data_IF_045330697262
#
_entry.id   IF_045330697262
#
_cell.length_a   1.000
_cell.length_b   1.000
_cell.length_c   1.000
_cell.angle_alpha   90.00
_cell.angle_beta   90.00
_cell.angle_gamma   90.00
#
_symmetry.space_group_name_H-M   'P 1'
#
loop_
_entity.id
_entity.type
_entity.pdbx_description
1 polymer ?
#
# COMPACT_ATOMS: atom_id res chain seq x y z
N UNK A 1 19.17 -22.20 22.22
CA UNK A 1 19.42 -20.31 21.66
C UNK A 1 18.05 -20.41 20.46
N UNK A 2 17.05 -19.94 20.74
CA UNK A 2 16.38 -19.25 20.00
C UNK A 2 16.83 -18.70 18.55
N UNK A 3 16.75 -19.16 17.48
CA UNK A 3 17.32 -19.24 16.33
C UNK A 3 16.08 -17.92 15.72
N UNK A 4 17.08 -16.84 15.20
CA UNK A 4 16.17 -15.64 14.30
C UNK A 4 15.46 -16.01 13.42
N UNK A 5 14.19 -15.34 13.46
CA UNK A 5 13.28 -15.66 12.38
C UNK A 5 13.94 -15.69 11.03
N UNK A 6 13.54 -16.66 10.01
CA UNK A 6 14.31 -16.39 8.73
C UNK A 6 13.51 -15.23 7.93
N UNK A 7 13.79 -13.96 7.15
CA UNK A 7 13.16 -13.23 6.73
C UNK A 7 12.19 -13.15 5.69
N UNK A 8 10.97 -13.49 5.52
CA UNK A 8 9.82 -13.47 4.98
C UNK A 8 9.11 -12.29 4.13
N UNK A 9 9.27 -11.81 3.21
CA UNK A 9 8.91 -10.71 2.93
C UNK A 9 7.38 -10.99 3.15
N UNK A 10 6.50 -12.03 3.33
CA UNK A 10 5.17 -12.46 3.43
C UNK A 10 4.77 -11.86 5.10
N UNK A 11 5.86 -11.78 5.65
CA UNK A 11 6.11 -11.42 7.43
C UNK A 11 6.63 -9.90 7.67
N UNK A 12 6.72 -9.55 6.69
CA UNK A 12 7.93 -8.15 6.76
C UNK A 12 6.97 -6.84 7.26
N UNK A 13 5.69 -6.94 6.56
CA UNK A 13 4.62 -5.97 7.52
C UNK A 13 4.66 -6.18 9.04
N UNK A 14 4.64 -7.24 9.76
CA UNK A 14 4.65 -7.86 11.11
C UNK A 14 5.57 -7.17 11.92
N UNK A 15 6.33 -6.53 11.30
CA UNK A 15 8.16 -5.93 11.67
C UNK A 15 7.24 -4.44 12.10
N UNK A 16 7.22 -4.16 13.32
CA UNK A 16 7.34 -2.83 13.35
C UNK A 16 7.85 -1.95 12.96
N UNK A 17 9.33 -1.73 12.29
CA UNK A 17 10.52 -1.17 11.72
C UNK A 17 9.96 -1.30 10.42
N UNK A 18 9.51 -2.10 9.38
CA UNK A 18 8.70 -2.13 8.01
C UNK A 18 8.68 -0.83 7.90
N UNK A 19 7.32 -0.15 8.38
CA UNK A 19 6.84 1.56 8.06
C UNK A 19 8.13 2.53 8.77
N UNK A 20 8.92 2.51 9.18
CA UNK A 20 9.68 2.96 9.67
C UNK A 20 11.26 3.44 8.50
N UNK A 21 11.64 4.89 8.69
CA UNK A 21 12.83 5.23 8.28
C UNK A 21 13.61 5.46 9.00
N UNK A 22 14.70 4.20 8.77
CA UNK A 22 16.10 3.45 9.27
C UNK A 22 16.96 4.89 9.16
N UNK A 23 17.41 5.31 10.35
CA UNK A 23 18.20 6.79 10.88
C UNK A 23 19.79 5.75 11.39
N UNK A 24 20.39 5.33 9.89
CA UNK A 24 21.32 4.50 9.81
C UNK A 24 22.87 5.60 8.98
N UNK A 25 23.90 5.30 9.69
CA UNK A 25 25.55 6.05 9.45
C UNK A 25 25.18 5.68 7.78
N UNK A 26 25.88 6.72 6.78
CA UNK A 26 25.36 6.25 5.29
C UNK A 26 26.81 4.89 4.94
N UNK A 27 27.66 4.93 5.99
CA UNK A 27 29.04 3.81 5.91
C UNK A 27 27.77 2.77 5.92
N UNK A 28 26.63 2.45 6.84
CA UNK A 28 26.03 1.42 7.12
C UNK A 28 24.90 1.14 6.13
N UNK A 29 24.83 2.06 5.25
CA UNK A 29 23.65 1.97 4.10
C UNK A 29 24.56 1.32 2.80
N UNK A 30 25.74 1.69 2.34
CA UNK A 30 26.56 0.77 1.59
C UNK A 30 26.85 -0.16 1.90
N UNK A 31 26.66 -0.84 2.91
CA UNK A 31 26.71 -2.10 3.49
C UNK A 31 25.67 -3.31 3.94
N UNK A 32 24.43 -2.42 3.43
CA UNK A 32 23.09 -3.04 3.69
C UNK A 32 23.40 -4.57 3.04
N UNK A 33 22.73 -5.76 3.34
CA UNK A 33 22.80 -7.30 3.15
C UNK A 33 21.37 -6.82 1.94
N UNK A 34 22.19 -7.23 0.75
CA UNK A 34 20.33 -7.25 -0.06
C UNK A 34 19.77 -8.64 0.28
N UNK A 35 18.23 -8.09 0.15
CA UNK A 35 17.38 -9.70 0.89
C UNK A 35 17.61 -10.71 -0.68
N UNK A 36 18.17 -11.93 -0.56
CA UNK A 36 17.61 -12.81 -1.55
C UNK A 36 16.85 -13.65 -0.89
N UNK A 37 15.84 -14.21 -1.39
CA UNK A 37 14.79 -15.31 -1.01
C UNK A 37 15.46 -16.60 -1.22
N UNK A 38 15.17 -17.15 -0.72
CA UNK A 38 16.39 -18.93 -0.60
C UNK A 38 15.19 -19.60 -0.97
N UNK A 39 14.48 -19.74 -1.93
CA UNK A 39 13.16 -20.29 -2.31
C UNK A 39 13.24 -20.37 -4.20
N UNK A 40 13.86 -19.32 -4.81
CA UNK A 40 13.64 -19.54 -6.02
C UNK A 40 15.42 -19.49 -6.89
N UNK A 41 15.28 -20.88 -7.70
CA UNK A 41 15.95 -20.61 -8.71
C UNK A 41 15.80 -20.24 -10.09
N UNK A 42 15.68 -19.06 -9.27
CA UNK A 42 15.25 -17.53 -10.24
C UNK A 42 16.36 -16.70 -10.18
N UNK A 43 17.34 -17.24 -10.44
CA UNK A 43 18.47 -16.01 -11.06
C UNK A 43 17.97 -15.02 -12.04
N UNK A 44 17.40 -13.89 -11.30
CA UNK A 44 16.93 -12.89 -11.96
C UNK A 44 16.24 -11.69 -11.26
N UNK A 45 15.86 -11.65 -9.95
CA UNK A 45 15.72 -10.72 -8.83
C UNK A 45 17.16 -10.20 -8.36
N UNK A 46 18.17 -9.56 -9.28
CA UNK A 46 18.77 -8.99 -8.90
C UNK A 46 18.88 -7.46 -9.29
N UNK A 47 17.61 -7.35 -9.51
CA UNK A 47 17.28 -5.60 -9.90
C UNK A 47 16.01 -5.28 -8.54
N UNK A 48 15.83 -5.90 -7.70
CA UNK A 48 14.50 -5.70 -6.72
C UNK A 48 14.83 -4.87 -6.22
N UNK A 49 16.42 -4.42 -5.37
CA UNK A 49 16.30 -3.13 -4.80
C UNK A 49 15.82 -2.98 -3.03
N UNK A 50 15.62 -4.62 -2.93
CA UNK A 50 15.27 -4.48 -1.33
C UNK A 50 16.31 -4.91 -0.45
N UNK A 51 16.45 -4.05 0.72
CA UNK A 51 17.94 -4.09 1.76
C UNK A 51 17.27 -4.91 3.34
N UNK A 52 18.44 -4.97 3.46
CA UNK A 52 18.06 -5.55 5.24
C UNK A 52 19.55 -5.13 6.44
N UNK A 53 18.95 -4.78 6.96
CA UNK A 53 19.96 -4.77 8.66
C UNK A 53 19.59 -5.34 9.64
N UNK A 54 20.32 -6.25 9.69
CA UNK A 54 20.41 -7.20 10.71
C UNK A 54 19.08 -8.56 9.80
N UNK A 55 17.74 -8.32 10.19
CA UNK A 55 17.13 -9.09 10.02
C UNK A 55 16.09 -8.59 9.83
N UNK A 56 15.77 -6.87 9.54
CA UNK A 56 14.75 -6.22 9.43
C UNK A 56 14.91 -6.04 7.76
N UNK A 57 13.63 -5.75 7.36
CA UNK A 57 13.64 -5.20 6.15
C UNK A 57 13.52 -3.39 5.98
N UNK A 58 14.56 -2.98 5.23
CA UNK A 58 15.16 -1.71 5.54
C UNK A 58 14.24 -0.80 4.10
N UNK A 59 13.13 -0.44 4.31
CA UNK A 59 11.85 0.26 3.45
C UNK A 59 12.61 1.93 2.98
N UNK A 60 12.95 2.11 4.07
CA UNK A 60 13.32 3.98 3.59
C UNK A 60 14.52 3.96 4.59
N UNK A 61 15.45 4.99 4.21
CA UNK A 61 16.30 5.27 5.30
C UNK A 61 15.94 6.89 5.25
N UNK A 62 16.48 7.48 6.82
CA UNK A 62 16.96 8.57 6.90
C UNK A 62 18.34 9.28 7.01
N UNK A 63 18.85 9.88 6.32
CA UNK A 63 20.26 10.64 6.53
C UNK A 63 20.49 12.16 6.90
N UNK A 64 21.06 12.79 7.37
CA UNK A 64 21.48 13.72 7.72
C UNK A 64 22.87 13.84 7.46
N UNK A 65 23.14 15.13 7.24
CA UNK A 65 24.60 15.43 6.22
C UNK A 65 24.93 16.46 5.36
N UNK A 66 26.33 16.95 4.73
CA UNK A 66 26.85 17.90 4.40
C UNK A 66 26.82 17.62 2.92
N UNK A 67 26.03 18.63 1.93
CA UNK A 67 26.00 19.01 0.81
C UNK A 67 27.30 18.98 0.01
N UNK A 68 28.38 18.04 -0.22
CA UNK A 68 29.42 17.81 -1.05
C UNK A 68 30.09 17.61 -2.76
N UNK A 69 28.36 17.48 -3.25
CA UNK A 69 28.17 17.63 -4.31
C UNK A 69 26.59 18.46 -5.41
N UNK A 70 26.34 18.78 -5.91
CA UNK A 70 25.11 19.40 -7.32
C UNK A 70 25.62 19.16 -7.85
N UNK A 71 24.48 18.41 -8.59
CA UNK A 71 24.12 17.86 -9.97
C UNK A 71 22.81 18.53 -10.06
N UNK A 72 22.29 19.82 -10.78
CA UNK A 72 21.37 20.57 -11.15
C UNK A 72 20.90 20.05 -12.77
N UNK A 73 19.27 18.89 -12.81
CA UNK A 73 19.16 18.74 -14.08
C UNK A 73 17.47 18.96 -14.16
N UNK A 74 16.88 19.42 -15.33
CA UNK A 74 15.45 19.63 -15.52
C UNK A 74 14.41 19.34 -14.45
N UNK A 75 14.65 17.80 -14.69
CA UNK A 75 13.72 17.55 -13.74
C UNK A 75 13.83 16.51 -12.17
N UNK A 76 14.63 16.90 -12.09
CA UNK A 76 15.36 16.65 -10.50
C UNK A 76 16.69 17.30 -10.26
N UNK A 77 17.16 17.82 -8.76
CA UNK A 77 18.65 17.65 -8.71
C UNK A 77 18.95 16.42 -7.58
N UNK A 78 20.62 15.97 -8.12
CA UNK A 78 21.36 15.04 -7.48
C UNK A 78 21.98 15.52 -6.71
N UNK A 79 22.51 15.42 -5.49
CA UNK A 79 23.48 15.47 -4.56
C UNK A 79 24.22 14.75 -3.92
N UNK A 80 25.28 14.70 -3.83
CA UNK A 80 26.23 13.91 -2.91
C UNK A 80 26.51 14.19 -1.18
N UNK A 81 25.80 13.93 -0.18
CA UNK A 81 25.59 14.10 0.65
C UNK A 81 26.75 13.23 1.97
N UNK A 82 27.59 13.86 2.98
CA UNK A 82 28.75 13.58 3.48
C UNK A 82 28.10 13.29 4.80
N UNK A 83 27.98 12.65 5.15
CA UNK A 83 27.75 12.59 7.15
C UNK A 83 28.94 11.87 8.08
N UNK A 84 29.88 12.30 7.47
CA UNK A 84 31.66 11.83 8.33
C UNK A 84 31.69 10.52 8.26
N UNK A 85 30.68 9.69 7.69
CA UNK A 85 30.89 8.00 7.74
C UNK A 85 30.88 7.66 6.15
N UNK A 86 30.65 8.24 5.58
CA UNK A 86 30.36 7.98 4.25
C UNK A 86 29.80 9.18 3.13
N UNK A 87 29.88 9.17 1.21
CA UNK A 87 28.91 9.81 0.98
C UNK A 87 28.26 8.94 0.06
N UNK A 88 27.00 9.65 -0.21
CA UNK A 88 26.16 8.82 -0.67
C UNK A 88 24.69 9.88 -1.61
N UNK A 89 24.86 9.08 -3.33
CA UNK A 89 24.18 10.24 -3.73
C UNK A 89 22.60 10.23 -3.30
N UNK A 90 22.21 11.49 -3.47
CA UNK A 90 20.26 11.40 -3.43
C UNK A 90 19.80 11.88 -4.52
N UNK A 91 19.00 11.43 -4.94
CA UNK A 91 17.85 12.27 -5.79
C UNK A 91 16.63 12.74 -5.85
N UNK A 92 16.49 14.19 -5.85
CA UNK A 92 15.54 15.00 -5.16
C UNK A 92 14.42 14.93 -6.52
N UNK A 93 13.54 14.64 -7.27
CA UNK A 93 12.69 15.30 -8.08
C UNK A 93 11.87 16.57 -8.04
N UNK A 94 11.85 17.24 -8.91
CA UNK A 94 11.50 18.29 -8.74
C UNK A 94 9.71 18.75 -9.22
N UNK A 95 8.85 18.91 -8.64
CA UNK A 95 7.74 18.81 -8.59
C UNK A 95 6.96 19.94 -9.48
N UNK A 96 6.73 19.72 -10.68
CA UNK A 96 6.18 20.94 -11.74
C UNK A 96 4.55 21.30 -11.25
N UNK A 97 4.02 20.54 -10.22
CA UNK A 97 2.48 20.91 -9.93
C UNK A 97 2.52 21.90 -8.92
N UNK A 98 3.65 22.06 -8.35
CA UNK A 98 3.66 22.86 -6.93
C UNK A 98 3.78 24.87 -8.11
N UNK A 99 4.42 24.68 -8.77
CA UNK A 99 4.82 25.56 -9.88
C UNK A 99 3.29 26.67 -10.24
N UNK A 100 2.50 25.73 -10.56
CA UNK A 100 1.24 25.91 -11.29
C UNK A 100 0.06 26.07 -10.38
N UNK A 101 -0.24 25.33 -9.16
CA UNK A 101 -0.84 25.26 -8.19
C UNK A 101 -1.18 26.76 -7.00
N UNK A 102 -0.13 27.30 -7.25
CA UNK A 102 0.13 28.72 -5.96
C UNK A 102 -1.13 29.49 -6.66
N UNK A 103 -1.35 29.72 -7.80
CA UNK A 103 -1.69 30.91 -7.87
C UNK A 103 -3.65 31.08 -8.21
N UNK A 104 -4.02 29.83 -8.22
CA UNK A 104 -5.41 29.31 -8.24
C UNK A 104 -6.68 29.32 -7.12
N UNK A 105 -5.53 28.66 -5.42
CA UNK A 105 -5.81 28.72 -4.35
C UNK A 105 -5.91 29.37 -3.72
N UNK A 106 -5.29 30.88 -3.94
CA UNK A 106 -4.36 31.85 -2.92
C UNK A 106 -5.90 32.69 -3.02
N UNK A 107 -6.41 32.90 -4.35
CA UNK A 107 -7.69 33.93 -4.06
C UNK A 107 -8.72 33.38 -3.28
N UNK A 108 -9.30 31.89 -2.63
CA UNK A 108 -10.30 31.51 -2.04
C UNK A 108 -9.97 31.40 -0.66
N UNK A 109 -9.08 31.62 -0.30
CA UNK A 109 -8.64 31.75 1.51
C UNK A 109 -9.20 33.02 2.08
N UNK A 110 -9.55 32.86 3.45
CA UNK A 110 -9.28 33.82 4.06
C UNK A 110 -7.90 34.70 4.55
N UNK A 111 -8.10 36.03 4.08
CA UNK A 111 -6.92 37.17 4.50
C UNK A 111 -5.63 36.15 5.64
N UNK A 112 -6.10 35.53 6.49
CA UNK A 112 -4.98 34.99 7.50
C UNK A 112 -4.74 33.95 7.92
N UNK A 113 -5.31 33.62 6.33
CA UNK A 113 -4.76 31.84 5.66
C UNK A 113 -3.65 32.20 4.30
N UNK A 114 -4.38 33.57 3.71
CA UNK A 114 -3.37 33.90 2.80
C UNK A 114 -1.78 34.17 3.29
N UNK A 115 -1.68 34.73 4.43
CA UNK A 115 -0.32 34.80 4.45
C UNK A 115 0.61 33.93 5.04
N UNK A 116 -0.02 32.85 5.66
CA UNK A 116 0.66 31.61 6.04
C UNK A 116 0.61 31.07 4.98
N UNK A 117 -0.24 30.76 3.78
CA UNK A 117 -0.34 29.78 2.82
C UNK A 117 0.99 30.29 2.01
N UNK A 118 1.34 31.96 1.90
CA UNK A 118 2.46 32.63 0.97
C UNK A 118 3.52 31.98 2.00
N UNK A 119 3.71 32.04 2.57
CA UNK A 119 5.35 31.68 3.86
C UNK A 119 5.03 30.06 4.02
N UNK A 120 3.82 28.92 3.66
CA UNK A 120 4.37 27.76 3.14
C UNK A 120 5.22 27.50 1.61
N UNK A 121 4.28 28.45 0.76
CA UNK A 121 4.69 28.48 -0.33
C UNK A 121 5.91 28.69 -0.57
N UNK A 122 6.12 30.23 -0.23
CA UNK A 122 7.88 30.34 -0.28
C UNK A 122 8.83 29.47 0.72
N UNK A 123 8.42 28.79 1.33
CA UNK A 123 9.26 27.95 2.08
C UNK A 123 9.76 26.55 1.41
N UNK A 124 7.99 26.25 0.58
CA UNK A 124 8.56 25.19 -0.10
C UNK A 124 9.02 25.30 -1.51
N UNK A 125 9.24 26.26 -2.38
CA UNK A 125 9.52 26.85 -3.36
C UNK A 125 11.24 27.19 -3.30
N UNK A 126 11.66 27.50 -1.82
CA UNK A 126 13.11 27.66 -1.67
C UNK A 126 13.60 26.46 -1.46
N UNK A 127 12.99 25.87 -1.00
CA UNK A 127 13.48 23.61 -0.68
C UNK A 127 13.59 23.03 -2.10
N UNK A 128 12.22 23.27 -2.49
CA UNK A 128 11.73 22.33 -3.93
C UNK A 128 12.51 22.64 -5.26
N UNK A 129 12.39 24.01 -5.39
CA UNK A 129 13.14 24.79 -6.46
C UNK A 129 14.12 24.98 -6.65
N UNK A 130 14.76 26.08 -5.96
CA UNK A 130 16.43 26.55 -5.99
C UNK A 130 17.28 25.30 -5.78
N UNK A 131 16.66 24.25 -4.74
CA UNK A 131 17.49 22.93 -4.22
C UNK A 131 18.48 23.45 -3.18
N UNK A 132 19.71 22.80 -3.22
CA UNK A 132 20.78 22.92 -1.74
C UNK A 132 21.84 23.42 -2.85
N UNK A 133 23.08 24.34 -2.04
CA UNK A 133 24.00 24.36 -2.19
C UNK A 133 25.14 23.88 -1.88
N UNK A 134 26.03 23.78 -1.97
CA UNK A 134 27.04 23.02 -1.45
C UNK A 134 27.78 23.43 0.36
N UNK A 135 27.92 22.66 0.77
CA UNK A 135 27.83 23.39 2.40
C UNK A 135 26.75 23.19 2.70
N UNK A 136 25.76 23.00 2.62
CA UNK A 136 23.94 23.22 3.33
C UNK A 136 24.39 21.96 3.98
N UNK A 137 23.61 21.90 5.15
CA UNK A 137 23.44 20.85 5.82
C UNK A 137 21.90 20.77 5.92
N UNK A 138 21.48 19.08 4.97
CA UNK A 138 20.38 18.62 5.09
C UNK A 138 20.00 17.37 5.51
N UNK A 139 18.38 17.26 5.47
CA UNK A 139 18.03 15.56 6.01
C UNK A 139 17.16 15.33 4.25
N UNK A 140 17.83 14.26 4.35
CA UNK A 140 17.33 13.27 3.52
C UNK A 140 16.79 11.90 3.44
N UNK A 141 15.36 11.95 3.44
CA UNK A 141 14.70 10.85 3.58
C UNK A 141 14.38 9.96 2.36
N UNK A 142 14.02 8.89 2.23
CA UNK A 142 13.79 8.56 0.91
C UNK A 142 14.35 6.93 1.07
N UNK A 143 14.06 5.81 0.00
CA UNK A 143 14.35 4.38 -0.38
C UNK A 143 15.73 4.84 -1.31
N UNK A 144 16.58 3.03 -0.35
CA UNK A 144 18.17 2.93 -0.92
C UNK A 144 17.73 1.89 -2.55
N UNK A 145 18.39 2.64 -3.80
CA UNK A 145 17.98 2.00 -4.78
C UNK A 145 19.50 1.64 -5.53
N UNK A 146 19.76 0.71 -6.12
CA UNK A 146 20.87 0.68 -6.88
C UNK A 146 20.96 1.03 -8.39
N UNK A 147 22.04 2.02 -8.85
CA UNK A 147 22.18 2.52 -10.52
C UNK A 147 23.95 2.27 -10.72
N UNK A 148 23.85 1.39 -11.82
CA UNK A 148 25.27 1.27 -11.89
C UNK A 148 26.04 0.64 -11.01
N UNK A 149 25.48 -0.01 -10.09
CA UNK A 149 25.92 -0.76 -9.23
C UNK A 149 26.95 0.03 -7.87
N UNK A 150 26.20 1.09 -8.19
CA UNK A 150 26.20 2.17 -6.82
C UNK A 150 24.86 2.31 -6.11
N UNK A 151 25.00 2.12 -5.10
CA UNK A 151 23.59 2.54 -3.74
C UNK A 151 23.86 4.14 -4.03
N UNK A 152 22.42 4.49 -3.98
CA UNK A 152 21.90 5.86 -4.01
C UNK A 152 20.16 6.19 -3.27
N UNK A 153 20.23 7.33 -3.04
CA UNK A 153 18.82 7.35 -2.32
C UNK A 153 17.77 7.67 -3.62
N UNK A 154 16.59 7.91 -3.92
CA UNK A 154 15.50 8.05 -4.30
C UNK A 154 14.77 8.75 -3.10
N UNK A 155 15.06 10.23 -2.86
CA UNK A 155 14.58 11.25 -1.60
C UNK A 155 12.42 11.27 -2.33
N UNK A 156 12.09 11.00 -0.61
CA UNK A 156 10.61 11.42 -0.62
C UNK A 156 10.32 12.42 -0.14
N UNK A 157 11.54 12.57 0.81
CA UNK A 157 11.27 13.96 1.75
C UNK A 157 12.51 14.35 1.60
N UNK A 158 12.76 15.60 1.96
CA UNK A 158 14.41 16.34 2.34
C UNK A 158 13.67 17.30 2.67
N UNK A 159 14.81 18.18 3.59
CA UNK A 159 14.71 19.89 3.94
C UNK A 159 16.36 20.35 4.23
N UNK A 160 16.55 21.29 3.88
CA UNK A 160 17.69 22.21 4.95
C UNK A 160 17.41 22.29 6.46
N UNK A 161 18.67 22.14 7.17
CA UNK A 161 18.84 22.52 8.38
C UNK A 161 19.56 23.46 8.86
N UNK A 162 18.93 24.48 9.79
CA UNK A 162 19.32 25.37 10.06
C UNK A 162 19.63 25.73 11.51
N UNK A 163 19.63 24.62 12.14
CA UNK A 163 20.04 24.50 13.59
C UNK A 163 21.34 23.85 13.30
N UNK A 164 22.61 24.94 13.84
CA UNK A 164 24.12 24.42 14.19
C UNK A 164 24.21 22.89 14.67
N UNK A 165 23.36 22.52 15.81
CA UNK A 165 23.20 21.59 17.06
C UNK A 165 23.12 20.40 16.27
N UNK A 166 22.30 20.47 15.46
CA UNK A 166 21.63 19.11 14.89
C UNK A 166 22.33 18.36 14.62
N UNK A 167 23.41 18.36 13.93
CA UNK A 167 24.79 17.73 14.09
C UNK A 167 25.07 16.43 15.34
N UNK A 168 25.08 17.58 16.13
CA UNK A 168 26.11 16.73 17.59
C UNK A 168 24.58 16.25 17.63
N UNK A 169 23.23 17.23 18.16
CA UNK A 169 22.19 16.18 18.25
C UNK A 169 22.06 14.66 17.64
N UNK A 170 21.66 14.67 16.82
CA UNK A 170 22.34 13.67 15.87
C UNK A 170 22.76 12.33 16.04
N UNK A 171 23.78 12.32 16.43
CA UNK A 171 25.17 11.71 16.93
C UNK A 171 24.66 11.03 17.97
N UNK A 172 24.32 12.17 19.02
CA UNK A 172 24.11 11.56 20.82
C UNK A 172 22.85 10.50 20.75
N UNK A 173 22.10 10.89 19.43
CA UNK A 173 20.88 9.83 19.46
C UNK A 173 21.36 8.68 18.78
N UNK A 174 22.17 8.48 18.28
CA UNK A 174 22.51 7.10 17.44
C UNK A 174 22.87 6.14 18.00
N UNK A 175 23.27 6.32 19.45
CA UNK A 175 22.92 5.04 19.86
C UNK A 175 21.88 4.36 20.20
N UNK A 176 20.69 4.92 20.78
CA UNK A 176 19.36 5.18 21.46
C UNK A 176 18.53 4.34 19.90
N UNK A 177 19.03 4.23 18.30
CA UNK A 177 18.65 4.09 17.22
C UNK A 177 19.10 2.66 17.91
N UNK A 178 20.49 2.13 17.51
CA UNK A 178 21.35 1.05 17.43
C UNK A 178 20.35 -0.19 18.39
N UNK A 179 20.42 0.28 19.70
CA UNK A 179 19.49 -0.71 20.84
C UNK A 179 18.15 -0.86 20.62
N UNK A 180 17.45 -0.59 19.32
CA UNK A 180 15.86 -0.96 18.34
C UNK A 180 16.51 -1.87 17.09
N UNK A 181 17.82 -0.59 16.59
CA UNK A 181 18.00 -1.75 15.38
C UNK A 181 18.89 -3.02 15.22
N UNK A 182 19.58 -3.11 16.22
CA UNK A 182 20.42 -4.05 16.39
C UNK A 182 19.72 -5.46 17.09
N UNK A 183 18.49 -5.08 17.67
CA UNK A 183 17.86 -6.39 18.47
C UNK A 183 17.12 -6.86 17.34
N UNK A 184 17.22 -8.12 16.91
CA UNK A 184 16.82 -9.05 16.24
C UNK A 184 15.48 -9.48 16.09
N UNK A 185 14.51 -8.74 15.03
CA UNK A 185 13.10 -9.26 14.74
C UNK A 185 12.71 -11.01 15.62
N UNK A 186 11.70 -10.96 16.14
CA UNK A 186 11.57 -12.77 16.52
C UNK A 186 10.00 -12.15 16.48
N UNK A 187 9.48 -13.48 15.84
CA UNK A 187 7.93 -13.47 15.61
C UNK A 187 7.96 -14.51 16.75
N UNK A 188 6.48 -13.71 17.26
CA UNK A 188 6.10 -14.61 18.92
C UNK A 188 5.62 -15.95 18.40
N UNK A 189 6.10 -17.16 18.89
CA UNK A 189 5.24 -17.93 18.62
C UNK A 189 4.12 -18.54 18.27
N UNK A 190 3.09 -18.04 19.13
CA UNK A 190 1.69 -18.09 19.00
C UNK A 190 1.56 -17.43 17.15
N UNK A 191 1.61 -16.22 16.98
CA UNK A 191 1.80 -15.14 16.10
C UNK A 191 2.19 -16.16 14.85
N UNK A 192 3.54 -16.93 14.96
CA UNK A 192 4.22 -17.80 14.09
C UNK A 192 3.21 -18.85 13.58
N UNK A 193 2.57 -19.75 14.50
CA UNK A 193 1.71 -20.77 14.64
C UNK A 193 0.38 -20.60 13.70
N UNK A 194 -0.22 -18.92 13.90
CA UNK A 194 -1.16 -18.10 13.34
C UNK A 194 -1.08 -17.98 11.72
N UNK A 195 0.02 -17.57 11.32
CA UNK A 195 0.86 -16.65 9.86
C UNK A 195 0.82 -18.19 9.42
N UNK A 196 1.24 -19.07 9.96
CA UNK A 196 1.73 -20.56 9.55
C UNK A 196 0.55 -21.26 9.07
N UNK A 197 -0.45 -21.33 10.14
CA UNK A 197 -1.93 -22.06 9.82
C UNK A 197 -2.24 -21.17 8.67
N UNK A 198 -2.11 -19.90 8.34
CA UNK A 198 -2.94 -19.04 7.12
C UNK A 198 -1.57 -19.12 5.90
N UNK A 199 -0.70 -19.30 6.11
CA UNK A 199 0.41 -19.51 4.75
C UNK A 199 0.84 -20.80 4.33
N UNK A 200 0.60 -21.80 5.12
CA UNK A 200 0.74 -23.16 5.14
C UNK A 200 -0.95 -23.98 4.93
N UNK A 201 -1.72 -23.34 5.12
CA UNK A 201 -3.07 -23.78 4.10
C UNK A 201 -2.56 -23.51 2.70
N UNK A 202 -2.01 -24.86 2.25
CA UNK A 202 -2.26 -25.31 1.13
C UNK A 202 -3.29 -25.79 0.99
N UNK A 203 -4.59 -25.55 1.50
CA UNK A 203 -5.80 -26.01 0.78
C UNK A 203 -6.10 -25.49 -0.31
N UNK A 204 -6.31 -25.94 -1.23
CA UNK A 204 -7.15 -25.46 -2.41
C UNK A 204 -7.87 -23.86 -2.47
N UNK A 205 -8.76 -23.93 -1.31
CA UNK A 205 -9.11 -22.67 -1.21
C UNK A 205 -8.59 -21.45 -1.18
N UNK A 206 -7.54 -22.01 -0.08
CA UNK A 206 -6.88 -20.48 0.11
C UNK A 206 -6.12 -19.91 -0.69
N UNK A 207 -5.34 -20.82 -1.69
CA UNK A 207 -4.72 -20.19 -3.02
C UNK A 207 -5.57 -20.21 -3.67
N UNK A 208 -6.67 -20.72 -3.98
CA UNK A 208 -8.03 -20.31 -5.53
C UNK A 208 -8.53 -18.42 -4.51
N UNK A 209 -8.14 -18.50 -3.29
CA UNK A 209 -8.94 -16.95 -2.73
C UNK A 209 -7.45 -16.21 -3.16
N UNK A 210 -6.53 -16.31 -2.91
CA UNK A 210 -5.68 -15.54 -3.37
C UNK A 210 -5.13 -15.25 -4.67
N UNK A 211 -5.42 -16.04 -5.64
CA UNK A 211 -5.23 -16.22 -6.78
C UNK A 211 -6.61 -15.49 -7.70
N UNK A 212 -7.90 -15.56 -7.12
CA UNK A 212 -8.94 -14.75 -7.39
C UNK A 212 -8.79 -13.04 -7.36
N UNK A 213 -8.12 -13.19 -6.16
CA UNK A 213 -8.00 -11.81 -5.56
C UNK A 213 -7.04 -10.50 -6.24
N UNK A 214 -5.78 -11.77 -7.04
CA UNK A 214 -5.12 -10.80 -7.53
C UNK A 214 -5.43 -11.06 -8.78
N UNK A 215 -6.13 -11.33 -9.29
CA UNK A 215 -7.10 -10.94 -10.95
C UNK A 215 -8.15 -9.83 -10.44
N UNK A 216 -8.82 -10.12 -9.30
CA UNK A 216 -9.61 -8.72 -8.55
C UNK A 216 -9.42 -7.02 -8.58
N UNK A 217 -7.79 -7.03 -8.13
CA UNK A 217 -6.94 -6.55 -7.46
C UNK A 217 -6.13 -5.38 -8.98
N UNK A 218 -6.35 -6.74 -10.18
CA UNK A 218 -5.34 -5.98 -11.71
C UNK A 218 -6.45 -4.88 -12.38
N UNK A 219 -5.89 -2.99 -12.32
CA UNK A 219 -6.62 -2.65 -12.80
C UNK A 219 -7.45 -2.31 -14.59
N UNK A 220 -6.21 -3.65 -14.76
CA UNK A 220 -6.97 -3.92 -16.49
C UNK A 220 -7.71 -4.91 -16.29
N UNK A 221 -8.64 -5.55 -15.31
CA UNK A 221 -9.68 -6.56 -15.75
C UNK A 221 -11.00 -5.42 -15.22
N UNK A 222 -11.84 -5.12 -16.54
CA UNK A 222 -13.13 -4.32 -17.01
C UNK A 222 -14.18 -5.34 -16.36
N UNK A 223 -13.96 -7.01 -15.78
CA UNK A 223 -15.23 -7.42 -15.08
C UNK A 223 -15.70 -7.09 -14.29
N UNK A 224 -16.57 -6.96 -14.92
CA UNK A 224 -18.58 -6.67 -13.30
C UNK A 224 -18.68 -7.95 -12.89
N UNK A 225 -19.04 -9.13 -13.41
CA UNK A 225 -19.37 -9.94 -13.36
C UNK A 225 -18.23 -11.33 -13.04
N UNK A 226 -18.74 -12.52 -12.08
CA UNK A 226 -18.11 -13.51 -12.15
C UNK A 226 -18.75 -14.70 -12.19
N UNK A 227 -18.25 -15.37 -13.17
CA UNK A 227 -19.60 -16.58 -13.08
C UNK A 227 -18.23 -17.70 -13.02
N UNK A 228 -18.49 -18.46 -12.10
CA UNK A 228 -17.95 -19.78 -11.41
C UNK A 228 -17.68 -20.48 -12.71
N UNK A 229 -17.98 -20.74 -13.42
CA UNK A 229 -18.07 -22.00 -14.67
C UNK A 229 -17.37 -21.25 -15.94
N UNK A 230 -17.46 -19.90 -16.12
CA UNK A 230 -16.33 -19.12 -16.97
C UNK A 230 -14.95 -19.16 -16.27
N UNK A 231 -14.58 -18.62 -14.85
CA UNK A 231 -13.48 -18.39 -14.11
C UNK A 231 -13.01 -20.22 -14.30
N UNK A 232 -13.25 -21.28 -14.31
CA UNK A 232 -12.63 -22.65 -14.20
C UNK A 232 -11.87 -22.55 -15.49
N UNK A 233 -12.18 -21.54 -16.99
CA UNK A 233 -11.63 -21.53 -17.93
C UNK A 233 -10.16 -20.49 -18.34
N UNK A 234 -9.99 -19.86 -16.88
CA UNK A 234 -9.03 -19.21 -16.77
C UNK A 234 -7.29 -19.53 -16.22
N UNK A 235 -6.85 -19.08 -17.53
CA UNK A 235 -5.33 -19.80 -17.30
C UNK A 235 -4.84 -20.09 -15.61
N UNK A 236 -4.82 -19.08 -15.17
CA UNK A 236 -4.37 -19.21 -14.02
C UNK A 236 -4.98 -19.72 -12.67
N UNK A 237 -6.74 -19.62 -13.04
CA UNK A 237 -7.65 -20.78 -11.81
C UNK A 237 -6.99 -22.62 -12.99
N UNK A 238 -7.27 -22.38 -13.78
CA UNK A 238 -6.65 -23.93 -14.33
C UNK A 238 -5.90 -24.49 -14.24
N UNK A 239 -4.73 -23.77 -13.80
CA UNK A 239 -2.92 -23.94 -13.20
C UNK A 239 -3.41 -24.28 -11.58
N UNK A 240 -3.98 -23.48 -11.10
CA UNK A 240 -4.31 -23.72 -9.67
C UNK A 240 -5.29 -25.76 -9.42
N UNK A 241 -5.88 -25.86 -10.01
CA UNK A 241 -6.40 -26.88 -9.91
C UNK A 241 -5.25 -27.70 -10.47
N UNK A 242 -4.63 -27.54 -11.80
CA UNK A 242 -4.02 -28.67 -12.40
C UNK A 242 -2.55 -29.38 -11.26
N UNK A 243 -2.29 -28.18 -10.79
CA UNK A 243 -1.14 -28.17 -9.17
C UNK A 243 -1.81 -29.28 -8.48
N UNK A 244 -2.83 -29.07 -7.84
CA UNK A 244 -3.34 -30.04 -6.82
C UNK A 244 -3.12 -31.05 -7.23
N UNK A 245 -3.90 -31.59 -8.76
CA UNK A 245 -3.94 -32.91 -8.90
C UNK A 245 -2.52 -33.47 -9.13
N UNK A 246 -1.91 -32.92 -9.12
CA UNK A 246 0.06 -33.48 -9.19
C UNK A 246 0.59 -34.06 -8.44
N UNK A 247 0.01 -33.40 -6.97
CA UNK A 247 0.31 -34.19 -5.53
C UNK A 247 -0.64 -34.93 -5.12
N UNK A 248 -1.64 -35.04 -5.69
CA UNK A 248 -2.70 -36.61 -4.96
C UNK A 248 -2.41 -37.40 -5.82
N UNK A 249 -1.78 -38.44 -5.66
CA UNK A 249 -1.27 -39.71 -6.91
C UNK A 249 -2.79 -40.45 -6.46
N UNK A 250 -3.04 -40.80 -7.99
CA UNK A 250 -3.99 -41.80 -8.69
C UNK A 250 -5.61 -41.86 -7.70
N UNK A 251 -6.55 -41.32 -8.81
CA UNK A 251 -6.94 -42.26 -9.37
C UNK A 251 -8.00 -41.68 -10.77
N UNK A 252 -8.58 -42.28 -11.92
CA UNK A 252 -9.47 -41.67 -12.92
C UNK A 252 -10.41 -41.87 -12.17
N UNK A 253 -10.96 -40.42 -11.63
CA UNK A 253 -12.16 -39.62 -11.31
C UNK A 253 -12.80 -39.36 -12.73
N UNK A 254 -14.40 -39.29 -13.26
CA UNK A 254 -14.65 -39.14 -14.56
C UNK A 254 -14.48 -37.40 -14.17
N UNK A 255 -13.88 -36.91 -15.81
CA UNK A 255 -13.55 -35.91 -15.99
C UNK A 255 -14.50 -34.23 -15.56
N UNK A 256 -15.84 -35.09 -15.65
CA UNK A 256 -17.06 -34.04 -15.05
C UNK A 256 -17.33 -34.21 -13.50
N UNK A 257 -17.13 -35.40 -12.80
CA UNK A 257 -17.17 -35.53 -11.77
C UNK A 257 -16.21 -34.14 -10.40
N UNK A 258 -14.61 -34.46 -11.52
CA UNK A 258 -13.79 -33.03 -11.14
C UNK A 258 -14.16 -31.55 -11.69
N UNK A 259 -14.59 -31.50 -12.59
CA UNK A 259 -15.39 -30.38 -12.96
C UNK A 259 -16.10 -30.07 -12.01
N UNK A 260 -16.84 -30.66 -11.54
CA UNK A 260 -18.35 -30.29 -10.50
C UNK A 260 -17.72 -30.27 -8.94
N UNK A 261 -16.36 -30.27 -8.57
CA UNK A 261 -16.29 -30.60 -7.64
C UNK A 261 -14.85 -28.89 -7.25
N UNK A 262 -14.56 -29.05 -8.78
CA UNK A 262 -13.81 -27.38 -8.49
C UNK A 262 -15.02 -26.33 -8.57
N UNK A 263 -16.06 -26.81 -9.20
CA UNK A 263 -17.53 -25.82 -9.26
C UNK A 263 -17.93 -25.17 -7.88
N UNK A 264 -18.10 -26.53 -7.41
CA UNK A 264 -18.13 -26.09 -5.92
C UNK A 264 -17.17 -25.36 -4.76
N UNK A 265 -15.95 -25.72 -4.71
CA UNK A 265 -15.05 -25.41 -4.32
C UNK A 265 -14.58 -24.09 -4.69
N UNK A 266 -14.77 -23.97 -5.94
CA UNK A 266 -14.96 -22.15 -5.91
C UNK A 266 -15.99 -21.37 -6.06
N UNK A 267 -16.97 -21.97 -5.65
CA UNK A 267 -18.70 -20.76 -5.63
C UNK A 267 -18.23 -20.83 -3.82
N UNK A 268 -17.66 -22.09 -3.09
CA UNK A 268 -17.65 -22.01 -1.39
C UNK A 268 -16.65 -20.44 -1.12
N UNK A 269 -15.25 -20.67 -2.12
CA UNK A 269 -14.38 -19.53 -1.77
C UNK A 269 -15.18 -18.15 -2.19
N UNK A 270 -15.73 -17.99 -3.18
CA UNK A 270 -16.41 -16.73 -3.83
C UNK A 270 -17.37 -16.36 -2.47
N UNK A 271 -18.72 -17.34 -2.34
CA UNK A 271 -18.96 -16.73 -0.72
C UNK A 271 -18.52 -16.36 0.78
N UNK A 272 -17.04 -17.73 0.33
CA UNK A 272 -15.92 -17.05 1.23
C UNK A 272 -15.80 -15.32 1.38
N UNK A 273 -15.76 -14.89 0.17
CA UNK A 273 -14.99 -13.84 0.00
C UNK A 273 -15.70 -12.30 0.18
N UNK A 274 -17.23 -12.90 -0.32
CA UNK A 274 -18.17 -12.17 0.15
C UNK A 274 -18.98 -11.67 1.16
N UNK A 275 -18.12 -12.75 2.20
CA UNK A 275 -18.54 -13.12 3.90
C UNK A 275 -17.45 -12.15 4.53
N UNK A 276 -16.10 -12.16 4.15
CA UNK A 276 -15.17 -11.95 4.76
C UNK A 276 -14.76 -10.64 4.66
N UNK A 277 -14.36 -10.34 3.07
CA UNK A 277 -14.10 -9.52 2.44
C UNK A 277 -14.59 -8.40 1.66
N UNK A 278 -15.92 -8.53 1.31
CA UNK A 278 -17.07 -8.28 0.73
C UNK A 278 -16.44 -7.41 -0.52
N UNK A 279 -15.65 -8.00 -0.97
CA UNK A 279 -14.89 -7.63 -2.58
C UNK A 279 -15.95 -8.22 -3.34
N UNK A 280 -16.88 -9.25 -3.50
CA UNK A 280 -17.86 -9.90 -4.26
C UNK A 280 -19.23 -10.03 -3.79
N UNK A 281 -20.21 -10.07 -4.20
CA UNK A 281 -21.99 -10.16 -3.82
C UNK A 281 -22.29 -10.77 -4.74
N UNK A 282 -23.15 -11.81 -3.85
CA UNK A 282 -23.81 -13.17 -4.56
C UNK A 282 -24.93 -12.74 -5.29
N UNK A 283 -25.25 -13.28 -6.71
CA UNK A 283 -26.48 -13.02 -7.44
C UNK A 283 -27.46 -13.90 -7.19
N UNK A 284 -28.65 -13.92 -7.60
CA UNK A 284 -29.59 -15.20 -7.73
C UNK A 284 -28.89 -15.47 -9.46
N UNK A 285 -28.75 -17.17 -9.25
CA UNK A 285 -28.31 -17.51 -10.38
C UNK A 285 -26.84 -17.88 -10.16
N UNK A 286 -25.85 -17.88 -8.71
CA UNK A 286 -25.07 -18.11 -8.75
C UNK A 286 -23.45 -17.30 -9.58
N UNK A 287 -24.24 -16.27 -10.46
CA UNK A 287 -23.38 -15.15 -10.69
C UNK A 287 -22.96 -13.73 -9.29
N UNK A 288 -21.63 -13.81 -9.73
CA UNK A 288 -21.54 -12.64 -8.56
C UNK A 288 -20.67 -11.45 -8.97
N UNK A 289 -21.33 -10.48 -8.75
CA UNK A 289 -21.02 -8.87 -9.12
C UNK A 289 -19.58 -8.78 -8.02
N UNK A 290 -18.67 -8.33 -9.26
CA UNK A 290 -17.56 -7.27 -8.49
C UNK A 290 -17.52 -5.86 -8.02
N UNK A 291 -17.17 -5.86 -6.64
CA UNK A 291 -18.08 -4.80 -5.79
C UNK A 291 -16.33 -3.54 -6.04
N UNK A 292 -17.15 -2.61 -6.89
CA UNK A 292 -15.85 -1.12 -7.10
C UNK A 292 -16.62 0.07 -8.01
N UNK A 293 -15.51 0.97 -7.51
CA UNK A 293 -16.68 2.49 -8.07
C UNK A 293 -16.98 1.88 -9.45
N UNK A 294 -18.02 2.46 -9.75
CA UNK A 294 -19.18 2.69 -10.98
C UNK A 294 -19.82 0.93 -11.23
N UNK A 295 -19.92 -0.04 -10.07
CA UNK A 295 -21.24 -0.79 -10.14
C UNK A 295 -22.07 -0.80 -9.85
N UNK A 296 -23.22 -1.46 -10.56
CA UNK A 296 -24.62 -1.27 -9.94
C UNK A 296 -24.71 -1.21 -8.48
N UNK A 297 -24.54 -1.62 -7.72
CA UNK A 297 -24.92 -1.46 -6.38
C UNK A 297 -23.79 -0.10 -5.76
N UNK A 298 -22.37 0.12 -5.98
CA UNK A 298 -22.17 1.56 -5.95
C UNK A 298 -23.14 2.50 -6.58
N UNK A 299 -23.44 2.61 -7.70
CA UNK A 299 -24.61 3.62 -8.21
C UNK A 299 -25.57 3.61 -7.22
N UNK A 300 -26.20 2.73 -7.06
CA UNK A 300 -27.36 2.87 -5.41
C UNK A 300 -27.04 3.30 -4.67
N UNK A 301 -25.50 2.67 -3.53
CA UNK A 301 -25.17 3.59 -2.62
C UNK A 301 -24.85 5.13 -2.84
N UNK A 302 -23.99 5.59 -4.04
CA UNK A 302 -23.88 7.06 -4.24
C UNK A 302 -25.41 7.68 -4.29
N UNK A 303 -26.49 7.23 -4.93
CA UNK A 303 -28.08 8.01 -4.75
C UNK A 303 -28.77 7.98 -3.71
N UNK A 304 -28.58 6.84 -3.10
CA UNK A 304 -29.06 7.15 -1.15
C UNK A 304 -28.56 8.09 -0.76
N UNK A 305 -26.68 8.03 -0.50
CA UNK A 305 -26.10 8.94 0.11
C UNK A 305 -25.90 10.56 -0.62
N UNK A 306 -26.64 10.56 -1.95
CA UNK A 306 -26.91 11.85 -2.31
C UNK A 306 -28.57 12.54 -2.05
N UNK A 307 -29.27 11.56 -2.24
CA UNK A 307 -30.47 12.12 -1.34
C UNK A 307 -30.64 12.07 -0.37
N UNK A 308 -30.00 11.55 0.56
CA UNK A 308 -29.61 11.87 2.18
C UNK A 308 -29.14 13.19 2.54
N UNK A 309 -28.30 13.57 1.55
CA UNK A 309 -27.86 14.90 1.66
C UNK A 309 -28.19 15.93 1.17
N UNK A 310 -29.54 15.79 0.24
CA UNK A 310 -30.14 16.86 -0.64
C UNK A 310 -30.58 17.91 0.72
N UNK A 311 -31.07 17.46 2.01
CA UNK A 311 -31.86 18.60 2.80
C UNK A 311 -31.81 17.94 4.14
N UNK A 312 -32.26 18.43 5.75
CA UNK A 312 -32.07 18.43 7.09
C UNK A 312 -30.83 18.24 7.82
N UNK A 313 -30.90 17.44 8.85
CA UNK A 313 -29.56 17.08 9.41
C UNK A 313 -28.42 16.61 9.03
N UNK A 314 -28.84 15.96 7.90
CA UNK A 314 -27.40 15.60 7.25
C UNK A 314 -26.88 16.09 6.04
N UNK A 315 -27.58 17.73 6.03
CA UNK A 315 -26.84 18.14 4.84
C UNK A 315 -25.55 18.80 5.72
N UNK A 316 -25.01 18.82 6.32
CA UNK A 316 -23.76 19.39 6.87
C UNK A 316 -23.07 17.97 7.07
N UNK A 317 -23.87 17.07 7.99
CA UNK A 317 -23.07 16.05 8.62
C UNK A 317 -22.84 14.87 7.87
N UNK A 318 -23.40 14.96 6.27
CA UNK A 318 -23.54 13.25 5.74
C UNK A 318 -24.19 12.34 6.33
N UNK A 319 -24.34 11.64 5.30
CA UNK A 319 -25.25 10.55 5.45
C UNK A 319 -24.21 8.86 6.32
N UNK A 320 -25.52 8.83 7.66
CA UNK A 320 -24.39 7.62 8.46
C UNK A 320 -24.66 5.90 7.60
N UNK A 321 -23.64 5.37 7.42
CA UNK A 321 -23.56 4.08 7.06
C UNK A 321 -24.69 3.08 7.45
N UNK A 322 -25.62 3.15 8.52
CA UNK A 322 -26.24 2.17 8.89
C UNK A 322 -27.84 2.89 8.02
N UNK A 323 -27.58 4.41 7.97
CA UNK A 323 -28.83 4.45 6.99
C UNK A 323 -28.96 4.16 5.58
N UNK A 324 -27.72 4.16 5.03
CA UNK A 324 -27.02 3.83 4.13
C UNK A 324 -27.54 1.70 4.06
N UNK A 325 -27.20 0.96 4.94
CA UNK A 325 -27.73 -0.49 5.05
C UNK A 325 -29.57 -0.22 5.76
N UNK A 326 -29.86 0.37 5.87
CA UNK A 326 -31.01 0.39 6.47
C UNK A 326 -32.18 0.61 5.15
N UNK A 327 -31.29 1.66 4.43
CA UNK A 327 -32.13 2.02 2.87
C UNK A 327 -32.08 0.69 1.87
N UNK A 328 -30.71 0.10 1.69
CA UNK A 328 -30.59 -1.02 0.65
C UNK A 328 -31.44 -2.39 1.08
N UNK A 329 -31.56 -2.56 2.46
CA UNK A 329 -32.56 -3.97 3.31
C UNK A 329 -33.46 -3.45 3.11
N UNK A 330 -34.73 -2.41 2.60
CA UNK A 330 -35.89 -2.27 2.00
C UNK A 330 -35.51 -2.10 0.57
N UNK A 331 -34.58 -1.94 -0.20
CA UNK A 331 -34.53 -2.64 -1.35
C UNK A 331 -34.81 -3.83 -2.10
N UNK A 332 -35.41 -3.63 -3.18
CA UNK A 332 -36.13 -4.94 -3.68
C UNK A 332 -34.61 -5.88 -4.02
N UNK A 333 -33.58 -5.38 -4.67
CA UNK A 333 -32.57 -5.96 -5.40
C UNK A 333 -31.54 -5.99 -4.40
N UNK A 334 -31.55 -5.58 -3.17
CA UNK A 334 -30.13 -5.31 -2.71
C UNK A 334 -30.71 -5.68 -1.07
N UNK A 335 -31.93 -6.48 -0.77
CA UNK A 335 -32.32 -6.90 0.68
C UNK A 335 -31.12 -7.77 1.55
N UNK A 336 -30.80 -8.26 0.84
CA UNK A 336 -29.75 -9.53 1.65
C UNK A 336 -28.09 -9.18 1.07
N UNK A 337 -27.68 -7.94 0.75
CA UNK A 337 -26.28 -7.17 0.88
C UNK A 337 -25.70 -7.38 2.22
N UNK A 338 -24.70 -8.05 2.29
CA UNK A 338 -24.22 -8.36 3.67
C UNK A 338 -23.29 -6.43 3.93
N UNK A 339 -23.20 -6.33 5.15
CA UNK A 339 -23.12 -5.34 5.82
C UNK A 339 -21.44 -5.41 5.59
N UNK A 340 -20.59 -6.18 5.84
CA UNK A 340 -19.36 -6.05 4.91
C UNK A 340 -18.93 -5.51 3.42
N UNK A 341 -19.76 -6.19 2.65
CA UNK A 341 -20.14 -5.78 0.87
C UNK A 341 -20.17 -3.80 1.05
N UNK A 342 -20.83 -3.69 2.23
CA UNK A 342 -21.61 -2.07 2.16
C UNK A 342 -20.17 -1.20 2.75
N UNK A 343 -19.81 -1.93 3.38
CA UNK A 343 -18.17 -1.25 4.25
C UNK A 343 -17.08 -1.12 3.25
N UNK A 344 -16.66 -2.64 2.69
CA UNK A 344 -15.82 -2.22 1.64
C UNK A 344 -16.43 -1.91 0.51
N UNK A 345 -17.13 -1.34 0.10
CA UNK A 345 -17.25 -0.53 -1.41
C UNK A 345 -17.57 1.30 -0.70
N UNK A 346 -17.82 1.36 0.90
CA UNK A 346 -17.44 2.66 0.87
C UNK A 346 -16.22 3.14 0.81
N UNK A 347 -15.37 2.03 1.75
CA UNK A 347 -13.90 2.47 1.64
C UNK A 347 -13.53 2.65 -0.26
N UNK A 348 -13.95 1.52 -1.04
CA UNK A 348 -13.46 2.00 -2.49
C UNK A 348 -13.81 3.13 -2.92
N UNK A 349 -14.79 3.53 -2.55
CA UNK A 349 -15.83 4.86 -3.19
C UNK A 349 -15.19 6.32 -2.35
N UNK A 350 -14.59 5.72 -1.46
CA UNK A 350 -13.62 7.45 -0.75
C UNK A 350 -12.22 6.88 -0.99
N UNK A 351 -11.62 5.38 -1.71
CA UNK A 351 -9.99 5.78 -1.91
C UNK A 351 -10.52 5.96 -3.35
N UNK A 352 -11.62 6.04 -4.54
CA UNK A 352 -11.47 6.89 -5.64
C UNK A 352 -12.22 8.26 -5.58
N UNK A 353 -12.17 8.80 -4.53
CA UNK A 353 -12.81 10.18 -4.48
C UNK A 353 -14.11 10.35 -4.95
N UNK A 354 -15.21 9.74 -5.01
CA UNK A 354 -16.33 9.54 -5.52
C UNK A 354 -17.25 10.23 -3.69
N UNK A 355 -16.79 9.79 -2.68
CA UNK A 355 -16.94 10.51 -1.64
C UNK A 355 -16.18 10.60 -0.45
N UNK A 356 -16.30 11.62 0.70
CA UNK A 356 -15.28 11.28 1.81
C UNK A 356 -16.38 11.52 3.04
N UNK A 357 -15.51 10.54 3.84
CA UNK A 357 -15.88 10.80 5.46
C UNK A 357 -15.94 12.17 6.20
N UNK A 358 -16.86 12.65 6.31
CA UNK A 358 -16.99 13.35 7.18
C UNK A 358 -16.98 13.48 8.71
N UNK A 359 -17.58 12.72 9.00
CA UNK A 359 -17.23 11.77 10.85
C UNK A 359 -17.22 10.29 10.68
N UNK A 360 -16.76 9.97 12.06
CA UNK A 360 -16.67 8.33 11.87
C UNK A 360 -18.06 7.91 11.73
N UNK A 361 -18.14 7.08 10.33
CA UNK A 361 -19.06 6.23 9.90
C UNK A 361 -20.02 7.29 9.27
N UNK A 362 -19.94 8.79 8.63
CA UNK A 362 -20.60 9.26 8.18
C UNK A 362 -19.65 9.60 6.59
N UNK A 363 -20.98 9.92 5.77
CA UNK A 363 -20.08 9.60 4.42
C UNK A 363 -20.96 10.78 3.64
N UNK A 364 -20.12 11.72 2.76
CA UNK A 364 -20.38 12.53 1.93
C UNK A 364 -19.89 12.36 0.70
N UNK A 365 -20.53 12.79 -0.88
CA UNK A 365 -20.71 12.85 -1.81
C UNK A 365 -19.72 13.84 -2.36
N UNK A 366 -18.43 14.04 -3.24
CA UNK A 366 -18.07 14.87 -3.60
C UNK A 366 -18.68 15.81 -4.73
N UNK A 367 -19.52 16.74 -4.59
CA UNK A 367 -20.35 17.31 -5.43
C UNK A 367 -19.27 18.05 -6.81
N UNK A 368 -18.93 17.57 -7.71
CA UNK A 368 -18.26 17.76 -8.61
C UNK A 368 -19.13 18.89 -9.92
#
# INVERSE_FOLDING_TARGET
>A
MKTPAIIDLKTAGLNQLFKVSFRLPIRKIHHLKCFTSSNTEQKNISDGGIFCYQNHIVNRVEIMGIVVRVDRREKHNSYAVDDGTGVINCTCWKNSRISSCSKEFSGRLPQSLQSKFGELIVHNRTNMLEGYDLGDLVLMCGRVTVFRDRREINVLYHRRIDNPNAEVERMSKMSTYRKVYDEPFMLSPNLEKQFVKNVTGNSLPNVLERAILQILNNPVNEKTELDPKEMLSWSAISSVFQSHEKDASAKIDDLETAKRDALETLTAVLLHLESSNGCVLSRPGQIFEVIRPGCPLANKVMAIINEACTGGKNAERGCHRLQVEDTLRRSRVYSSVPACVVTYLLDCLETSSDLFMSEPQRYMALQT
#
